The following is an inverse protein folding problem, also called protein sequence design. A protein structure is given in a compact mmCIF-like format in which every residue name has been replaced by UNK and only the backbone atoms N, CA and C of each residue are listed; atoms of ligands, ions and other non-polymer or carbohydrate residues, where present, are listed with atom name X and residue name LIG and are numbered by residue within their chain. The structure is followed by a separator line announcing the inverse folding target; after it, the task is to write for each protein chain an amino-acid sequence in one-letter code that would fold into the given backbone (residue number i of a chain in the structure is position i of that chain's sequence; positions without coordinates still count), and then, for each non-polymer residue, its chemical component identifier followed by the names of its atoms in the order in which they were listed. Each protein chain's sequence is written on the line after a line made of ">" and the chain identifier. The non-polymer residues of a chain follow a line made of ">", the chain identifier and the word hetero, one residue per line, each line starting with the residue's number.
data_IF_192909360562
#
_entry.id   IF_192909360562
#
_cell.length_a   1.000
_cell.length_b   1.000
_cell.length_c   1.000
_cell.angle_alpha   90.00
_cell.angle_beta   90.00
_cell.angle_gamma   90.00
#
_symmetry.space_group_name_H-M   'P 1'
#
loop_
_entity.id
_entity.type
_entity.pdbx_description
1 polymer ?
#
# COMPACT_ATOMS: atom_id res chain seq x y z
N UNK A 1 -1.57 -25.31 10.90
CA UNK A 1 -0.96 -26.39 10.43
C UNK A 1 0.40 -25.16 9.51
N UNK A 2 1.76 -25.94 10.42
CA UNK A 2 2.52 -25.08 9.83
C UNK A 2 3.45 -24.98 8.40
N UNK A 3 3.71 -23.78 7.41
CA UNK A 3 4.11 -24.06 6.71
C UNK A 3 5.38 -24.76 6.54
N UNK A 4 5.30 -25.59 5.49
CA UNK A 4 6.61 -26.49 5.10
C UNK A 4 7.83 -25.33 5.07
N UNK A 5 9.16 -26.02 5.38
CA UNK A 5 10.32 -24.84 5.36
C UNK A 5 10.55 -24.74 4.57
N UNK A 6 10.03 -25.13 3.25
CA UNK A 6 10.68 -25.39 1.96
C UNK A 6 9.51 -24.44 1.01
N UNK A 7 8.25 -24.27 2.00
CA UNK A 7 7.66 -22.77 1.46
C UNK A 7 8.12 -21.63 2.14
N UNK A 8 8.63 -21.32 2.81
CA UNK A 8 9.31 -20.09 3.73
C UNK A 8 10.48 -19.75 2.89
N UNK A 9 11.25 -20.76 2.51
CA UNK A 9 12.24 -20.47 1.84
C UNK A 9 12.35 -20.10 0.43
N UNK A 10 11.06 -20.61 -0.27
CA UNK A 10 10.34 -19.74 -1.94
C UNK A 10 9.61 -18.90 -1.55
N UNK A 11 9.25 -18.02 -0.33
CA UNK A 11 9.06 -16.68 -0.61
C UNK A 11 10.00 -15.92 -0.16
N UNK A 12 10.74 -16.59 0.59
CA UNK A 12 11.73 -15.32 0.80
C UNK A 12 12.37 -15.29 -0.19
N UNK A 13 12.95 -16.00 -0.99
CA UNK A 13 13.14 -15.94 -2.56
C UNK A 13 12.80 -15.42 -4.00
N UNK A 14 11.49 -15.51 -3.57
CA UNK A 14 10.51 -14.50 -4.21
C UNK A 14 10.67 -12.65 -3.63
N UNK A 15 10.60 -13.30 -2.66
CA UNK A 15 11.01 -11.51 -1.51
C UNK A 15 12.29 -11.13 -2.44
N UNK A 16 13.53 -11.46 -2.08
CA UNK A 16 14.22 -11.24 -2.58
C UNK A 16 14.19 -10.74 -4.27
N UNK A 17 13.90 -11.48 -5.24
CA UNK A 17 13.81 -10.92 -6.37
C UNK A 17 12.62 -9.90 -6.65
N UNK A 18 11.84 -10.31 -6.04
CA UNK A 18 10.89 -8.56 -5.88
C UNK A 18 11.30 -7.43 -5.68
N UNK A 19 12.38 -6.91 -4.25
CA UNK A 19 13.20 -6.01 -4.37
C UNK A 19 14.14 -5.73 -5.38
N UNK A 20 14.94 -7.43 -6.07
CA UNK A 20 15.35 -6.73 -6.81
C UNK A 20 15.12 -6.20 -7.96
N UNK A 21 13.32 -6.25 -8.80
CA UNK A 21 13.27 -5.95 -9.86
C UNK A 21 12.54 -4.73 -9.25
N UNK A 22 12.26 -4.41 -8.38
CA UNK A 22 11.81 -3.24 -8.20
C UNK A 22 13.12 -2.12 -8.28
N UNK A 23 14.34 -2.63 -7.53
CA UNK A 23 15.50 -1.88 -7.81
C UNK A 23 15.94 -1.33 -9.03
N UNK A 24 16.22 -2.68 -9.94
CA UNK A 24 16.20 -2.36 -11.45
C UNK A 24 15.01 -1.55 -11.77
N UNK A 25 14.09 -1.55 -11.79
CA UNK A 25 12.64 -0.21 -12.19
C UNK A 25 13.06 1.12 -11.96
N UNK A 26 13.64 1.34 -10.74
CA UNK A 26 14.27 2.35 -10.15
C UNK A 26 15.71 2.85 -10.81
N UNK A 27 16.30 2.16 -11.10
CA UNK A 27 17.80 2.54 -11.86
C UNK A 27 17.11 2.84 -13.37
N UNK A 28 16.30 2.09 -14.16
CA UNK A 28 15.88 2.49 -15.48
C UNK A 28 15.16 3.54 -15.28
N UNK A 29 14.27 4.05 -14.38
CA UNK A 29 13.60 5.52 -14.44
C UNK A 29 15.04 6.93 -13.96
N UNK A 30 16.16 6.15 -13.13
CA UNK A 30 16.98 6.96 -13.21
C UNK A 30 17.64 7.47 -15.15
N UNK A 31 18.24 6.59 -15.22
CA UNK A 31 18.63 7.08 -16.83
C UNK A 31 17.95 7.39 -17.69
N UNK A 32 16.43 6.81 -17.84
CA UNK A 32 15.51 7.72 -18.73
C UNK A 32 15.08 8.68 -18.39
N UNK A 33 14.81 9.56 -17.41
CA UNK A 33 15.18 10.59 -16.75
C UNK A 33 16.57 11.45 -17.08
N UNK A 34 18.11 11.17 -16.81
CA UNK A 34 18.88 11.65 -17.52
C UNK A 34 18.98 11.51 -18.85
N UNK A 35 18.55 10.54 -19.81
CA UNK A 35 18.41 10.67 -21.46
C UNK A 35 17.67 11.85 -21.89
N UNK A 36 16.41 11.90 -21.39
CA UNK A 36 15.45 12.73 -21.74
C UNK A 36 15.56 14.08 -21.32
N UNK A 37 16.78 15.34 -20.34
CA UNK A 37 17.17 16.58 -20.50
C UNK A 37 16.19 17.13 -19.97
N UNK A 38 14.16 17.03 -20.15
CA UNK A 38 13.83 17.87 -19.70
C UNK A 38 13.76 18.63 -18.23
N UNK A 39 13.25 20.07 -18.57
CA UNK A 39 13.09 20.99 -17.13
C UNK A 39 12.41 20.59 -15.54
N UNK A 40 12.06 19.33 -15.88
CA UNK A 40 11.32 18.38 -14.54
C UNK A 40 12.36 17.57 -14.20
N UNK A 41 14.32 17.37 -14.28
CA UNK A 41 15.43 17.13 -14.35
C UNK A 41 16.01 16.80 -12.51
N UNK A 42 15.81 18.41 -11.69
CA UNK A 42 16.32 18.68 -10.53
C UNK A 42 15.13 17.72 -9.53
N UNK A 43 13.94 17.96 -10.04
CA UNK A 43 12.58 17.41 -9.14
C UNK A 43 12.95 16.05 -9.18
N UNK A 44 13.17 15.08 -10.93
CA UNK A 44 12.95 13.68 -10.60
C UNK A 44 14.21 13.17 -10.50
N UNK A 45 15.31 13.69 -10.25
CA UNK A 45 16.41 13.34 -9.59
C UNK A 45 16.69 13.31 -8.17
N UNK A 46 15.72 14.03 -7.32
CA UNK A 46 16.09 14.13 -5.98
C UNK A 46 14.73 13.03 -5.91
N UNK A 47 13.41 12.78 -6.49
CA UNK A 47 13.02 11.51 -6.38
C UNK A 47 13.22 10.44 -6.37
N UNK A 48 14.24 10.28 -7.50
CA UNK A 48 15.02 8.98 -8.07
C UNK A 48 15.41 8.44 -6.86
N UNK A 49 16.65 10.06 -6.49
CA UNK A 49 17.79 9.32 -5.23
C UNK A 49 17.08 9.43 -3.87
N UNK A 50 15.79 9.71 -3.58
CA UNK A 50 14.85 10.02 -2.52
C UNK A 50 14.29 8.11 -2.54
N UNK A 51 13.61 7.79 -3.58
CA UNK A 51 12.96 6.56 -4.08
C UNK A 51 14.17 5.50 -3.70
N UNK A 52 15.31 5.39 -4.39
CA UNK A 52 16.67 5.02 -4.88
C UNK A 52 16.65 4.59 -3.20
N UNK A 53 17.08 5.74 -1.94
CA UNK A 53 17.97 5.66 -0.60
C UNK A 53 16.50 4.96 0.06
N UNK A 54 15.46 5.35 -0.06
CA UNK A 54 13.85 4.52 0.45
C UNK A 54 14.74 2.79 0.01
N UNK A 55 14.86 2.39 -1.60
CA UNK A 55 14.86 1.12 -1.22
C UNK A 55 16.23 0.21 -0.65
N UNK A 56 17.23 1.05 -0.70
CA UNK A 56 18.38 0.93 0.41
C UNK A 56 17.69 0.40 1.76
N UNK A 57 17.41 1.86 2.23
CA UNK A 57 17.34 1.56 3.77
C UNK A 57 15.81 0.45 3.62
N UNK A 58 15.17 0.51 2.84
CA UNK A 58 14.14 -0.81 2.97
C UNK A 58 14.54 -2.18 2.66
N UNK A 59 15.87 -2.39 1.86
CA UNK A 59 16.39 -3.36 1.89
C UNK A 59 17.80 -4.21 3.10
N UNK A 60 18.33 -2.74 3.57
CA UNK A 60 18.82 -3.04 4.31
C UNK A 60 18.47 -3.35 5.70
N UNK A 61 17.30 -2.52 6.70
CA UNK A 61 16.21 -2.56 7.36
C UNK A 61 15.13 -4.13 7.04
N UNK A 62 15.63 -5.13 6.03
CA UNK A 62 15.02 -5.83 5.51
C UNK A 62 16.01 -7.33 6.04
N UNK A 63 17.60 -6.85 5.29
CA UNK A 63 18.10 -8.04 5.92
C UNK A 63 18.65 -8.11 6.93
N UNK A 64 18.49 -6.70 8.00
CA UNK A 64 18.28 -6.85 9.82
C UNK A 64 17.15 -7.52 10.36
N UNK A 65 16.28 -7.50 9.82
CA UNK A 65 14.94 -8.16 10.24
C UNK A 65 14.97 -9.41 9.58
N UNK A 66 15.71 -10.21 8.80
CA UNK A 66 15.70 -11.24 8.17
C UNK A 66 17.07 -12.00 9.52
N UNK A 67 18.02 -11.36 9.65
CA UNK A 67 19.06 -12.19 10.61
C UNK A 67 18.07 -12.26 12.00
N UNK A 68 17.65 -11.36 12.21
CA UNK A 68 16.47 -11.22 13.94
C UNK A 68 15.29 -12.12 14.03
N UNK A 69 14.49 -12.17 12.72
CA UNK A 69 13.35 -12.74 12.66
C UNK A 69 12.28 -12.71 13.50
N UNK A 70 11.98 -11.42 14.21
CA UNK A 70 11.57 -11.46 15.30
C UNK A 70 9.97 -10.38 14.30
N UNK A 71 9.27 -10.94 14.65
CA UNK A 71 7.38 -9.85 13.64
C UNK A 71 7.82 -8.17 14.55
N UNK A 72 7.82 -7.98 15.48
CA UNK A 72 8.08 -6.78 15.72
C UNK A 72 8.83 -6.06 14.61
N UNK A 73 10.25 -6.23 14.37
CA UNK A 73 11.43 -5.43 13.69
C UNK A 73 10.75 -5.35 12.16
N UNK A 74 10.06 -6.29 11.81
CA UNK A 74 9.30 -6.51 10.82
C UNK A 74 7.96 -5.36 10.20
N UNK A 75 7.50 -5.26 11.69
CA UNK A 75 6.18 -4.35 11.88
C UNK A 75 7.00 -3.00 11.80
N UNK A 76 7.90 -2.32 12.46
CA UNK A 76 8.86 -1.12 11.97
C UNK A 76 9.19 -1.31 11.04
N UNK A 77 9.90 -1.63 10.71
CA UNK A 77 10.35 -1.65 9.48
C UNK A 77 9.67 -1.62 8.27
N UNK A 78 8.24 -2.05 7.71
CA UNK A 78 7.13 -1.90 7.28
C UNK A 78 6.69 -0.47 7.48
N UNK A 79 6.28 -0.20 8.40
CA UNK A 79 5.84 1.29 8.79
C UNK A 79 6.65 2.27 8.32
N UNK A 80 8.13 2.15 8.66
CA UNK A 80 8.86 3.23 8.20
C UNK A 80 9.19 2.90 6.57
N UNK A 81 9.09 2.11 5.75
CA UNK A 81 8.72 2.00 4.75
C UNK A 81 7.52 2.57 4.17
N UNK A 82 6.59 2.44 4.06
CA UNK A 82 5.45 3.01 4.26
C UNK A 82 5.00 4.70 4.27
N UNK A 83 5.82 4.76 5.67
CA UNK A 83 5.99 6.02 5.32
C UNK A 83 6.53 7.12 4.56
N UNK A 84 7.82 6.48 4.32
CA UNK A 84 8.77 7.39 3.81
C UNK A 84 8.01 7.03 2.17
N UNK A 85 7.44 6.07 1.63
CA UNK A 85 6.83 6.15 0.40
C UNK A 85 5.42 6.90 0.21
N UNK A 86 4.61 7.31 1.77
CA UNK A 86 3.58 8.14 1.58
C UNK A 86 4.71 9.29 0.86
N UNK A 87 5.84 10.01 1.77
CA UNK A 87 6.43 11.49 1.44
C UNK A 87 6.66 11.64 -0.20
N UNK A 88 7.31 10.25 -0.49
CA UNK A 88 7.53 10.05 -2.28
C UNK A 88 6.36 10.24 -2.75
N UNK A 89 5.47 9.69 -2.84
CA UNK A 89 4.03 10.06 -3.29
C UNK A 89 3.19 11.46 -3.26
N UNK A 90 3.47 12.13 -2.01
CA UNK A 90 2.78 13.31 -1.75
C UNK A 90 3.62 14.14 -2.86
N UNK A 91 5.25 13.98 -2.21
CA UNK A 91 5.82 15.02 -3.25
C UNK A 91 6.45 14.86 -4.74
N UNK A 92 6.47 13.69 -5.12
CA UNK A 92 5.97 13.50 -6.89
C UNK A 92 4.80 14.37 -7.26
N UNK A 93 3.30 13.68 -6.94
CA UNK A 93 2.73 13.69 -7.03
C UNK A 93 1.59 14.69 -7.46
N UNK A 94 1.85 15.47 -5.88
CA UNK A 94 0.72 16.54 -6.04
C UNK A 94 1.53 17.84 -6.68
N UNK A 95 2.79 18.13 -6.98
CA UNK A 95 3.22 19.24 -8.01
C UNK A 95 3.18 19.12 -9.02
N UNK A 96 3.25 17.62 -9.58
CA UNK A 96 2.90 16.79 -11.24
C UNK A 96 1.06 17.42 -11.17
N UNK A 97 0.31 17.40 -10.63
CA UNK A 97 -0.70 17.21 -10.64
C UNK A 97 -1.04 19.28 -10.89
N UNK A 98 -0.32 20.07 -10.10
CA UNK A 98 -0.55 21.45 -10.34
C UNK A 98 -0.10 21.65 -11.27
N UNK A 99 1.16 21.17 -12.01
CA UNK A 99 1.97 21.69 -13.36
C UNK A 99 1.49 20.92 -14.37
N UNK A 100 0.82 20.14 -14.48
CA UNK A 100 0.64 19.36 -15.85
C UNK A 100 -0.98 19.45 -15.97
N UNK A 101 -1.21 20.76 -15.91
CA UNK A 101 -2.93 21.39 -16.86
C UNK A 101 -3.01 21.59 -18.00
N UNK A 102 -1.54 21.93 -18.22
CA UNK A 102 -1.46 21.93 -19.71
C UNK A 102 -0.43 21.21 -20.82
N UNK A 103 -0.21 19.79 -20.19
CA UNK A 103 0.60 18.91 -21.06
C UNK A 103 -0.15 17.54 -21.29
N UNK A 104 -0.07 16.86 -22.31
CA UNK A 104 -1.49 16.02 -23.16
C UNK A 104 -0.70 14.74 -22.85
N UNK A 105 0.64 14.42 -22.44
CA UNK A 105 1.49 13.14 -22.17
C UNK A 105 1.77 12.99 -20.59
N UNK A 106 1.69 11.84 -20.19
CA UNK A 106 1.92 11.35 -18.91
C UNK A 106 3.83 10.86 -19.04
N UNK A 107 4.38 11.55 -18.38
CA UNK A 107 5.94 10.91 -18.57
C UNK A 107 5.90 10.01 -17.83
N UNK A 108 6.76 9.29 -19.24
CA UNK A 108 7.27 7.73 -18.89
C UNK A 108 7.86 7.05 -17.73
N UNK A 109 8.53 7.75 -16.66
CA UNK A 109 8.91 7.52 -15.50
C UNK A 109 7.92 6.87 -14.59
N UNK A 110 6.59 7.71 -14.60
CA UNK A 110 5.06 7.72 -13.81
C UNK A 110 4.48 6.33 -14.12
N UNK A 111 4.29 6.61 -15.35
CA UNK A 111 3.81 4.70 -15.91
C UNK A 111 4.86 3.65 -15.24
N UNK A 112 5.99 3.91 -14.93
CA UNK A 112 7.13 2.70 -14.39
C UNK A 112 7.09 3.09 -12.55
N UNK A 113 6.55 4.27 -12.31
CA UNK A 113 6.53 4.49 -10.82
C UNK A 113 5.50 3.46 -10.13
N UNK A 114 4.20 4.03 -10.82
CA UNK A 114 2.77 2.99 -10.72
C UNK A 114 3.30 1.99 -10.59
N UNK A 115 3.79 0.84 -11.63
CA UNK A 115 4.22 -0.55 -11.65
C UNK A 115 4.95 -1.10 -10.44
N UNK A 116 5.62 0.09 -10.05
CA UNK A 116 6.67 -0.29 -8.61
C UNK A 116 5.50 0.03 -7.59
N UNK A 117 4.98 0.55 -7.72
CA UNK A 117 3.47 0.70 -6.30
C UNK A 117 2.92 -0.86 -6.63
N UNK A 118 2.74 -1.31 -7.93
CA UNK A 118 2.29 -2.85 -7.54
C UNK A 118 2.43 -4.00 -7.39
N UNK A 119 4.03 -3.89 -6.99
CA UNK A 119 4.43 -4.55 -6.37
C UNK A 119 4.20 -4.59 -4.93
N UNK A 120 4.32 -3.94 -3.75
CA UNK A 120 4.37 -3.13 -3.03
C UNK A 120 3.35 -4.39 -2.28
N UNK A 121 1.65 -4.65 -2.01
CA UNK A 121 0.92 -5.69 -1.89
C UNK A 121 1.50 -7.28 -1.74
N UNK A 122 2.22 -7.39 -2.89
CA UNK A 122 2.92 -8.49 -2.95
C UNK A 122 4.07 -8.75 -2.18
N UNK A 123 4.97 -7.91 -1.92
CA UNK A 123 6.32 -7.72 -1.02
C UNK A 123 5.79 -8.02 0.67
N UNK A 124 4.59 -7.19 0.72
CA UNK A 124 3.90 -7.32 2.04
C UNK A 124 3.32 -8.84 2.31
N UNK A 125 2.51 -9.16 1.47
CA UNK A 125 2.35 -10.52 1.35
C UNK A 125 3.06 -11.76 1.61
N UNK A 126 4.42 -11.42 1.05
CA UNK A 126 5.88 -12.13 1.12
C UNK A 126 6.43 -12.26 2.70
N UNK A 127 6.15 -10.57 2.57
CA UNK A 127 6.58 -10.43 4.04
C UNK A 127 6.47 -11.12 5.45
N UNK A 128 4.77 -11.00 5.64
CA UNK A 128 4.24 -12.16 6.65
C UNK A 128 3.96 -13.22 6.50
N UNK A 129 4.40 -13.97 5.16
CA UNK A 129 4.41 -15.22 4.84
C UNK A 129 5.78 -15.78 5.41
N UNK A 130 6.69 -14.45 5.87
CA UNK A 130 8.08 -15.15 5.87
C UNK A 130 8.79 -15.14 7.48
N UNK A 131 7.89 -13.85 7.89
CA UNK A 131 7.88 -13.57 9.28
C UNK A 131 7.22 -14.86 10.14
N UNK A 132 8.66 -16.10 10.64
CA UNK A 132 8.69 -17.01 10.86
C UNK A 132 8.13 -16.86 12.29
N UNK A 133 7.03 -17.88 12.72
CA UNK A 133 6.36 -17.96 14.53
C UNK A 133 7.68 -18.55 15.51
N UNK A 134 7.80 -17.63 15.96
CA UNK A 134 8.01 -18.06 17.78
C UNK A 134 7.20 -18.67 18.48
N UNK A 135 6.20 -19.69 18.40
CA UNK A 135 5.81 -19.96 19.51
C UNK A 135 4.13 -19.62 19.76
N UNK A 136 4.05 -18.83 18.73
CA UNK A 136 2.20 -18.36 18.93
C UNK A 136 1.41 -18.82 17.16
N UNK A 137 1.02 -20.22 17.23
CA UNK A 137 -0.11 -20.40 16.18
C UNK A 137 -0.75 -18.71 15.93
N UNK A 138 -0.97 -18.94 14.28
CA UNK A 138 -1.47 -18.37 13.48
C UNK A 138 -2.73 -18.56 13.58
N UNK A 139 -3.64 -17.83 14.39
CA UNK A 139 -5.21 -17.65 14.68
C UNK A 139 -5.52 -17.04 13.94
N UNK A 140 -6.93 -17.43 12.71
CA UNK A 140 -7.64 -16.65 11.43
C UNK A 140 -7.60 -15.45 11.72
N UNK A 141 -7.35 -14.71 12.91
CA UNK A 141 -7.50 -12.93 12.66
C UNK A 141 -6.72 -12.70 12.24
N UNK A 142 -5.46 -12.87 12.27
CA UNK A 142 -4.04 -12.44 11.41
C UNK A 142 -3.92 -12.60 9.99
N UNK A 143 -4.47 -13.98 9.51
CA UNK A 143 -4.84 -13.79 8.40
C UNK A 143 -5.72 -13.20 7.41
N UNK A 144 -7.04 -13.19 8.07
CA UNK A 144 -7.89 -11.89 7.59
C UNK A 144 -7.38 -10.49 7.60
N UNK A 145 -6.59 -10.31 8.54
CA UNK A 145 -6.26 -8.63 8.72
C UNK A 145 -4.93 -8.81 7.60
N UNK A 146 -4.25 -9.37 7.20
CA UNK A 146 -3.39 -9.57 6.04
C UNK A 146 -4.32 -9.37 5.00
N UNK A 147 -5.42 -10.34 4.90
CA UNK A 147 -5.74 -9.33 3.24
C UNK A 147 -6.53 -8.68 3.43
N UNK A 148 -7.39 -8.00 4.59
CA UNK A 148 -7.61 -6.72 4.31
C UNK A 148 -6.66 -5.55 4.26
N UNK A 149 -5.94 -5.48 4.87
CA UNK A 149 -4.41 -4.69 4.74
C UNK A 149 -3.92 -4.56 3.01
N UNK A 150 -3.60 -5.97 2.95
CA UNK A 150 -3.47 -6.02 1.05
C UNK A 150 -4.48 -5.71 0.54
N UNK A 151 -5.41 -5.52 0.48
CA UNK A 151 -6.98 -4.91 -0.54
C UNK A 151 -6.77 -3.53 -0.27
N UNK A 152 -6.49 -3.14 0.65
CA UNK A 152 -6.26 -1.62 1.08
C UNK A 152 -5.27 -0.51 0.23
N UNK A 153 -3.78 -1.55 0.13
CA UNK A 153 -2.74 -1.09 -0.74
C UNK A 153 -2.73 -1.56 -2.32
N UNK A 154 -3.94 -2.44 -2.22
CA UNK A 154 -4.62 -2.42 -3.82
C UNK A 154 -5.29 -1.50 -4.27
N UNK A 155 -6.27 -0.95 -3.48
CA UNK A 155 -7.41 -0.06 -3.36
C UNK A 155 -6.71 1.35 -4.02
N UNK A 156 -5.73 1.49 -2.76
CA UNK A 156 -4.84 2.56 -2.91
C UNK A 156 -4.01 3.07 -4.07
N UNK A 157 -3.41 1.96 -4.71
CA UNK A 157 -2.52 1.87 -5.53
C UNK A 157 -3.46 1.63 -7.07
N UNK A 158 -4.50 1.45 -7.40
CA UNK A 158 -5.23 1.63 -8.36
C UNK A 158 -5.89 3.15 -8.27
N UNK A 159 -6.35 3.52 -7.18
CA UNK A 159 -6.50 5.34 -7.00
C UNK A 159 -5.34 5.92 -7.21
N UNK A 160 -4.26 5.69 -7.31
CA UNK A 160 -2.94 6.41 -7.70
C UNK A 160 -2.82 6.66 -9.41
N UNK A 161 -3.12 5.20 -9.89
CA UNK A 161 -2.78 4.74 -11.18
C UNK A 161 -3.98 5.35 -11.64
N UNK A 162 -5.23 5.83 -11.22
CA UNK A 162 -6.22 6.17 -11.91
C UNK A 162 -6.59 7.78 -12.24
N UNK A 163 -5.85 8.58 -11.56
CA UNK A 163 -5.37 9.91 -10.97
C UNK A 163 -4.38 10.21 -12.32
N UNK A 164 -3.31 9.20 -12.08
CA UNK A 164 -2.50 9.25 -13.14
C UNK A 164 -2.72 9.26 -14.88
N UNK A 165 -3.65 7.33 -14.87
CA UNK A 165 -4.07 6.89 -16.30
C UNK A 165 -5.32 7.89 -16.76
N UNK A 166 -5.94 8.69 -15.98
CA UNK A 166 -7.07 9.28 -16.37
C UNK A 166 -7.58 9.49 -17.74
N UNK A 167 -8.54 8.71 -18.28
CA UNK A 167 -9.00 9.07 -19.46
C UNK A 167 -9.25 10.69 -20.17
N UNK A 168 -8.22 11.15 -21.02
CA UNK A 168 -8.79 12.44 -21.71
C UNK A 168 -8.70 13.26 -21.19
N UNK A 169 -8.67 13.99 -19.82
CA UNK A 169 -8.55 14.94 -19.36
C UNK A 169 -8.53 15.16 -17.94
N UNK A 170 -7.52 14.53 -17.51
CA UNK A 170 -7.56 14.21 -15.99
C UNK A 170 -8.54 14.09 -15.12
N UNK A 171 -8.67 14.18 -13.78
CA UNK A 171 -9.80 14.69 -12.53
C UNK A 171 -9.26 15.88 -12.65
N UNK A 172 -10.26 16.84 -12.17
CA UNK A 172 -10.08 18.49 -11.44
C UNK A 172 -9.35 17.95 -10.73
N UNK A 173 -7.96 19.08 -10.81
CA UNK A 173 -6.59 19.01 -9.52
C UNK A 173 -7.41 18.55 -8.24
N UNK A 174 -8.33 19.40 -7.39
CA UNK A 174 -8.82 18.93 -6.24
C UNK A 174 -9.16 17.57 -5.95
N UNK A 175 -10.19 17.02 -6.73
CA UNK A 175 -10.39 15.66 -6.81
C UNK A 175 -9.32 14.88 -6.97
N UNK A 176 -8.16 15.27 -7.67
CA UNK A 176 -7.05 13.84 -7.82
C UNK A 176 -6.09 14.28 -6.76
N UNK A 177 -5.77 15.54 -6.02
CA UNK A 177 -5.10 15.38 -4.79
C UNK A 177 -5.89 14.94 -3.41
N UNK A 178 -6.97 14.87 -3.77
CA UNK A 178 -8.01 14.15 -2.54
C UNK A 178 -7.97 12.64 -2.86
N UNK A 179 -8.08 12.19 -3.83
CA UNK A 179 -7.69 10.88 -4.34
C UNK A 179 -6.34 10.58 -3.74
N UNK A 180 -4.73 10.95 -4.18
CA UNK A 180 -4.10 10.69 -3.74
C UNK A 180 -3.60 10.80 -2.61
N UNK A 181 -4.46 12.13 -1.10
CA UNK A 181 -4.51 12.13 -0.04
C UNK A 181 -5.13 10.72 0.77
N UNK A 182 -6.39 10.03 -0.24
CA UNK A 182 -6.94 9.13 0.34
C UNK A 182 -6.41 8.04 0.07
N UNK A 183 -5.41 7.47 -0.68
CA UNK A 183 -4.41 6.49 -0.96
C UNK A 183 -3.37 6.51 0.18
N UNK A 184 -2.77 7.81 -0.03
CA UNK A 184 -1.89 8.05 1.25
C UNK A 184 -2.69 7.33 2.83
N UNK A 185 -3.53 7.68 2.85
CA UNK A 185 -3.95 7.33 4.36
C UNK A 185 -4.58 6.02 4.52
N UNK A 186 -4.77 5.28 3.13
CA UNK A 186 -4.91 4.07 2.61
C UNK A 186 -4.22 3.15 3.32
N UNK A 187 -3.14 3.62 3.00
CA UNK A 187 -1.42 2.64 2.69
C UNK A 187 -0.74 2.87 4.31
N UNK A 188 -0.79 4.15 4.75
CA UNK A 188 -0.50 4.83 6.16
C UNK A 188 -1.52 4.06 7.77
N UNK A 189 -2.78 3.51 7.27
CA UNK A 189 -3.89 2.89 7.97
C UNK A 189 -3.09 1.19 7.86
N UNK A 190 -2.92 0.51 6.67
CA UNK A 190 -2.62 -0.47 6.80
C UNK A 190 -1.37 -0.59 7.40
N UNK A 191 -0.28 -0.24 7.16
CA UNK A 191 1.30 -0.05 7.86
C UNK A 191 0.71 0.20 9.23
N UNK A 192 -0.18 1.08 9.89
CA UNK A 192 -0.13 1.32 11.65
C UNK A 192 -1.24 -0.06 11.96
N UNK A 193 -1.67 -1.07 10.93
CA UNK A 193 -2.39 -2.13 11.67
C UNK A 193 -1.67 -3.83 11.33
N UNK A 194 -0.72 -3.27 10.98
CA UNK A 194 0.53 -4.02 10.66
C UNK A 194 1.13 -4.58 12.39
N UNK A 195 1.66 -2.90 12.55
CA UNK A 195 2.38 -2.29 13.71
C UNK A 195 1.92 -2.40 14.85
N UNK A 196 0.85 -2.31 15.03
CA UNK A 196 -0.37 -2.74 15.89
C UNK A 196 -0.27 -3.77 16.39
N UNK A 197 -1.01 -5.16 15.19
CA UNK A 197 -0.80 -6.16 15.61
C UNK A 197 0.41 -7.04 16.47
N UNK A 198 1.71 -6.43 15.69
CA UNK A 198 2.77 -6.85 15.96
C UNK A 198 3.29 -6.78 17.58
N UNK A 199 2.65 -5.55 18.29
CA UNK A 199 2.93 -5.24 19.35
C UNK A 199 1.87 -5.42 20.29
N UNK A 200 0.66 -6.16 20.28
CA UNK A 200 -0.20 -6.91 20.75
C UNK A 200 0.08 -7.32 21.85
N UNK A 201 -0.70 -7.28 23.37
CA UNK A 201 -0.60 -7.90 24.09
C UNK A 201 -1.90 -8.72 24.42
N UNK A 202 -1.90 -10.32 25.07
CA UNK A 202 -3.37 -10.98 24.78
C UNK A 202 -4.01 -9.94 25.52
N UNK A 203 -4.18 -9.12 26.75
CA UNK A 203 -4.77 -8.48 27.60
C UNK A 203 -6.01 -7.58 26.98
N UNK A 204 -5.77 -6.71 25.27
CA UNK A 204 -6.40 -5.37 25.17
C UNK A 204 -7.21 -6.20 23.98
N UNK A 205 -7.89 -7.20 23.83
CA UNK A 205 -8.19 -7.97 22.86
C UNK A 205 -9.21 -7.20 21.89
N UNK A 206 -10.28 -6.54 22.87
CA UNK A 206 -11.94 -5.94 22.49
C UNK A 206 -11.82 -5.11 21.91
N UNK A 207 -11.68 -3.75 22.54
CA UNK A 207 -11.98 -2.19 21.95
C UNK A 207 -10.31 -2.28 20.78
N UNK A 208 -9.87 -2.66 20.57
CA UNK A 208 -8.71 -2.29 19.48
C UNK A 208 -9.42 -2.54 18.50
N UNK A 209 -9.84 -4.11 18.24
CA UNK A 209 -10.75 -4.63 17.28
C UNK A 209 -11.67 -4.00 16.57
N UNK A 210 -12.28 -3.48 17.61
CA UNK A 210 -13.86 -2.77 17.42
C UNK A 210 -13.31 -1.11 16.64
N UNK A 211 -12.42 -0.74 17.45
CA UNK A 211 -12.00 0.29 17.14
C UNK A 211 -11.32 0.59 15.14
N UNK A 212 -10.44 -0.81 14.89
CA UNK A 212 -9.66 -0.78 13.67
C UNK A 212 -10.87 -1.84 12.90
N UNK A 213 -11.63 -2.06 12.97
CA UNK A 213 -13.55 -2.73 12.08
C UNK A 213 -14.25 -1.52 11.50
N UNK A 214 -14.33 -0.49 12.28
CA UNK A 214 -14.77 0.78 12.22
C UNK A 214 -14.25 1.67 11.53
N UNK A 215 -12.86 2.14 11.69
CA UNK A 215 -11.81 2.81 10.67
C UNK A 215 -12.14 2.03 9.46
N UNK A 216 -11.68 0.67 9.21
CA UNK A 216 -11.57 0.07 8.05
C UNK A 216 -13.10 -0.15 7.20
N UNK A 217 -14.34 0.37 7.92
CA UNK A 217 -15.73 0.68 7.50
C UNK A 217 -15.82 1.93 6.75
N UNK A 218 -15.12 2.90 7.42
CA UNK A 218 -15.16 4.03 7.52
C UNK A 218 -14.07 4.80 6.32
N UNK A 219 -13.35 3.85 6.12
CA UNK A 219 -11.92 4.80 4.89
C UNK A 219 -12.42 3.57 3.70
N UNK A 220 -13.36 2.30 3.89
CA UNK A 220 -13.58 1.83 2.74
C UNK A 220 -14.82 2.61 1.93
N UNK A 221 -16.01 3.17 3.12
CA UNK A 221 -17.08 3.90 2.18
C UNK A 221 -16.62 5.17 1.47
N UNK A 222 -15.54 5.80 2.69
CA UNK A 222 -14.86 7.21 1.98
C UNK A 222 -14.39 6.87 0.61
N UNK A 223 -13.59 5.60 0.35
CA UNK A 223 -13.32 4.78 -0.80
C UNK A 223 -13.89 5.19 -2.18
N UNK A 224 -15.37 4.28 -1.25
CA UNK A 224 -16.35 3.61 -2.46
C UNK A 224 -17.25 5.39 -2.60
N UNK A 225 -17.47 6.60 -1.71
CA UNK A 225 -17.83 7.38 -2.17
C UNK A 225 -17.29 8.12 -3.49
N UNK A 226 -16.01 8.37 -3.37
CA UNK A 226 -15.18 8.92 -4.19
C UNK A 226 -14.96 7.94 -5.81
N UNK A 227 -14.83 7.00 -5.59
CA UNK A 227 -15.12 6.16 -6.14
C UNK A 227 -16.48 6.21 -7.70
N UNK A 228 -17.80 6.60 -6.47
CA UNK A 228 -18.51 6.22 -7.01
C UNK A 228 -19.57 7.92 -7.91
N UNK A 229 -18.46 8.51 -7.35
CA UNK A 229 -18.34 9.95 -7.92
C UNK A 229 -17.45 10.18 -9.39
N UNK A 230 -16.54 9.70 -9.30
CA UNK A 230 -15.25 9.17 -10.68
C UNK A 230 -16.35 8.35 -11.90
N UNK A 231 -17.02 6.94 -10.94
CA UNK A 231 -17.31 6.37 -12.05
C UNK A 231 -18.31 6.89 -12.84
N UNK A 232 -19.29 8.01 -12.11
CA UNK A 232 -20.82 8.48 -12.51
C UNK A 232 -20.53 9.60 -13.78
N UNK A 233 -19.59 10.17 -12.83
CA UNK A 233 -19.38 12.00 -13.09
C UNK A 233 -18.25 11.49 -14.54
N UNK A 234 -17.52 10.78 -13.90
CA UNK A 234 -16.45 11.00 -15.37
C UNK A 234 -15.72 9.86 -15.80
N UNK A 235 -16.79 8.67 -16.28
CA UNK A 235 -17.29 7.56 -16.59
C UNK A 235 -15.98 6.84 -16.99
N UNK A 236 -14.94 6.71 -15.82
CA UNK A 236 -13.72 6.21 -15.34
C UNK A 236 -14.07 4.81 -15.27
N UNK A 237 -13.21 3.60 -15.73
CA UNK A 237 -13.87 2.11 -14.92
C UNK A 237 -13.11 1.86 -13.85
N UNK A 238 -14.28 2.04 -12.79
CA UNK A 238 -13.92 1.85 -11.90
C UNK A 238 -14.79 0.90 -10.96
N UNK A 239 -15.51 -0.06 -12.20
CA UNK A 239 -15.95 -1.33 -11.57
C UNK A 239 -15.95 -2.29 -10.42
N UNK A 240 -14.78 -2.71 -10.49
CA UNK A 240 -14.04 -3.80 -9.84
C UNK A 240 -13.61 -3.20 -8.46
N UNK A 241 -12.77 -2.11 -8.27
CA UNK A 241 -12.44 -1.20 -7.01
C UNK A 241 -13.71 -0.75 -6.35
N UNK A 242 -14.58 -0.57 -7.06
CA UNK A 242 -15.87 -0.33 -6.08
C UNK A 242 -16.35 -1.70 -5.80
N UNK A 243 -16.57 -2.77 -6.28
CA UNK A 243 -16.89 -3.69 -6.00
C UNK A 243 -15.81 -4.45 -4.63
N UNK A 244 -14.53 -4.23 -4.88
CA UNK A 244 -13.71 -4.86 -3.64
C UNK A 244 -14.33 -3.78 -2.55
N UNK A 245 -14.52 -2.61 -2.33
CA UNK A 245 -15.43 -1.90 -1.24
C UNK A 245 -15.95 -1.79 -0.98
N UNK A 246 -17.03 -2.40 -1.88
CA UNK A 246 -18.24 -3.17 -1.18
C UNK A 246 -17.80 -4.33 -0.22
N UNK A 247 -17.49 -5.43 -0.90
CA UNK A 247 -17.34 -6.54 -0.66
C UNK A 247 -16.13 -6.36 1.13
N UNK A 248 -15.71 -5.71 1.18
CA UNK A 248 -15.08 -4.84 2.33
C UNK A 248 -15.69 -4.66 3.46
N UNK A 249 -16.43 -3.88 2.86
CA UNK A 249 -17.65 -3.11 4.14
C UNK A 249 -18.18 -4.38 4.94
N UNK A 250 -18.98 -5.29 3.87
CA UNK A 250 -20.01 -6.33 3.99
C UNK A 250 -19.00 -7.01 5.48
N UNK A 251 -17.83 -7.70 5.09
CA UNK A 251 -17.19 -8.81 5.77
C UNK A 251 -16.86 -7.77 6.68
N UNK A 252 -16.58 -6.65 7.04
CA UNK A 252 -16.25 -6.12 7.98
C UNK A 252 -17.25 -5.38 9.12
N UNK A 253 -18.53 -5.32 8.30
CA UNK A 253 -19.66 -5.36 9.26
C UNK A 253 -20.15 -6.76 9.44
N UNK A 254 -20.03 -7.54 9.11
CA UNK A 254 -20.49 -8.97 9.47
C UNK A 254 -19.44 -9.18 10.77
N UNK A 255 -18.03 -9.11 10.96
CA UNK A 255 -17.24 -9.56 11.93
C UNK A 255 -17.56 -8.52 13.08
N UNK A 256 -17.85 -7.28 12.86
CA UNK A 256 -18.25 -6.07 13.75
C UNK A 256 -19.89 -6.93 14.45
N UNK A 257 -20.78 -7.29 13.68
CA UNK A 257 -21.95 -8.00 14.54
C UNK A 257 -21.52 -9.66 15.11
N UNK A 258 -20.69 -10.33 14.91
CA UNK A 258 -20.45 -11.57 15.24
C UNK A 258 -19.59 -10.92 17.04
N UNK A 259 -18.90 -10.08 16.69
CA UNK A 259 -18.19 -9.51 17.91
C UNK A 259 -19.15 -8.93 19.05
N UNK A 260 -20.34 -8.33 18.74
CA UNK A 260 -21.13 -7.84 19.76
C UNK A 260 -22.57 -8.80 20.06
N UNK A 261 -22.32 -9.58 18.84
CA UNK A 261 -23.42 -11.16 19.46
C UNK A 261 -22.84 -11.57 20.48
N UNK A 262 -21.53 -11.86 20.46
CA UNK A 262 -21.18 -12.84 21.34
C UNK A 262 -20.61 -11.86 23.09
N UNK A 263 -21.19 -10.65 22.99
CA UNK A 263 -20.67 -10.00 24.04
C UNK A 263 -22.03 -10.18 24.61
N UNK A 264 -23.30 -10.47 24.10
CA UNK A 264 -24.67 -10.52 25.06
C UNK A 264 -25.17 -12.33 25.59
N UNK A 265 -24.33 -12.56 25.92
CA UNK A 265 -24.80 -13.88 26.30
C UNK A 265 -23.96 -14.17 27.79
#
# INVERSE_FOLDING_TARGET
>A
MALSHGMVTLGRFALILLLYLKLISICLNVVSCIVLGHWTFTVGILLILSTFTLHIVGMLSFGEAWTLGKRHYYSYTWFVYTGLLIVDIIVVLTPYLQVVDAEKDIPFWLTIFVKVLYITPFTLLLFLNTAGEEGTEFHGESRWLFATMSAQIFDAIDMIDNVLNGYGNGPPTGLGVGMITLASGCLLLAAWEFLELAHRSPGSENGAKVYRLIVLILVSLATLIIRAVVYVDYGWRETTPIAMNVIMICISVSELRRFFGQTSL
#
